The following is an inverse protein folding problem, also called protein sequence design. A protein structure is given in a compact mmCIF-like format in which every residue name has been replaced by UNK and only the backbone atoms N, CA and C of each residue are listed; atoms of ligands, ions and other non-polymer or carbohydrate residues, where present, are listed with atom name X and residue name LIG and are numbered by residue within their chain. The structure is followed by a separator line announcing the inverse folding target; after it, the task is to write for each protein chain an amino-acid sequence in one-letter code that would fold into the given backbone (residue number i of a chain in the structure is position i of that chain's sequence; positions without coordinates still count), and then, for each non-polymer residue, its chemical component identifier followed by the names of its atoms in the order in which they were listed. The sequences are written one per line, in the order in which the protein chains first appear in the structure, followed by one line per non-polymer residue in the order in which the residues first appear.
data_IF_066647380584
#
_entry.id   IF_066647380584
#
_cell.length_a   1.000
_cell.length_b   1.000
_cell.length_c   1.000
_cell.angle_alpha   90.00
_cell.angle_beta   90.00
_cell.angle_gamma   90.00
#
_symmetry.space_group_name_H-M   'P 1'
#
loop_
_entity.id
_entity.type
_entity.pdbx_description
1 polymer ?
#
# COMPACT_ATOMS: atom_id res chain seq x y z
N UNK A 1 5.27 -8.54 64.70
CA UNK A 1 7.10 -8.93 65.43
C UNK A 1 8.20 -9.06 63.66
N UNK A 2 9.00 -8.35 64.04
CA UNK A 2 9.66 -7.75 63.18
C UNK A 2 9.49 -7.86 61.60
N UNK A 3 9.26 -6.06 61.41
CA UNK A 3 10.57 -4.86 61.38
C UNK A 3 11.32 -5.08 59.58
N UNK A 4 11.66 -4.28 59.62
CA UNK A 4 13.02 -4.07 58.07
C UNK A 4 12.75 -4.32 56.71
N UNK A 5 12.62 -3.91 55.15
CA UNK A 5 13.08 -2.23 55.59
C UNK A 5 12.43 -1.82 53.95
N UNK A 6 12.25 -0.34 53.75
CA UNK A 6 11.43 -0.29 52.63
C UNK A 6 13.19 0.51 51.96
N UNK A 7 12.99 0.19 50.80
CA UNK A 7 13.97 1.40 49.46
C UNK A 7 12.81 1.47 48.34
N UNK A 8 12.23 2.67 48.68
CA UNK A 8 11.64 3.24 47.10
C UNK A 8 13.05 3.42 45.99
N UNK A 9 13.11 2.99 44.98
CA UNK A 9 14.22 3.51 44.12
C UNK A 9 13.63 4.36 43.27
N UNK A 10 13.38 6.09 43.61
CA UNK A 10 13.06 7.01 42.84
C UNK A 10 14.43 6.96 41.64
N UNK A 11 14.37 6.83 40.60
CA UNK A 11 15.18 7.16 38.75
C UNK A 11 14.75 8.54 38.91
N UNK A 12 15.93 9.33 39.20
CA UNK A 12 15.97 10.77 39.28
C UNK A 12 15.70 11.15 37.53
N UNK A 13 15.10 11.90 36.87
CA UNK A 13 15.04 12.62 36.29
C UNK A 13 16.50 13.91 35.50
N UNK A 14 17.15 13.36 34.86
CA UNK A 14 18.45 14.44 34.17
C UNK A 14 17.66 14.84 33.10
N UNK A 15 17.32 16.19 33.17
CA UNK A 15 16.89 17.05 32.44
C UNK A 15 17.89 17.71 31.65
N UNK A 16 18.66 17.40 30.78
CA UNK A 16 20.12 18.14 30.00
C UNK A 16 19.47 19.36 29.17
N UNK A 17 19.87 19.96 30.03
CA UNK A 17 20.33 21.41 29.14
C UNK A 17 21.28 21.76 28.58
N UNK A 18 20.90 22.09 27.21
CA UNK A 18 21.91 22.15 26.02
C UNK A 18 21.39 23.03 25.62
N UNK A 19 22.02 24.58 25.87
CA UNK A 19 22.32 25.95 25.31
C UNK A 19 22.12 26.25 24.11
N UNK A 20 21.11 26.98 23.90
CA UNK A 20 20.77 27.68 22.77
C UNK A 20 21.87 27.98 21.74
N UNK A 21 21.85 28.14 20.22
CA UNK A 21 22.89 28.68 18.95
C UNK A 21 21.71 30.11 18.35
N UNK A 22 22.60 30.69 18.44
CA UNK A 22 22.08 32.32 17.56
C UNK A 22 21.28 31.81 16.51
N UNK A 23 20.19 32.43 15.92
CA UNK A 23 19.31 32.60 15.09
C UNK A 23 20.09 32.35 14.21
N UNK A 24 20.60 31.49 12.94
CA UNK A 24 20.24 31.88 11.49
C UNK A 24 19.15 31.68 11.05
N UNK A 25 18.41 32.97 10.51
CA UNK A 25 16.83 33.18 9.46
C UNK A 25 17.49 31.76 8.22
N UNK A 26 16.26 30.90 8.35
CA UNK A 26 16.07 30.61 7.42
C UNK A 26 15.98 30.71 6.08
N UNK A 27 17.09 30.77 5.09
CA UNK A 27 16.29 31.35 3.62
C UNK A 27 15.30 31.09 3.28
N UNK A 28 14.25 31.70 2.48
CA UNK A 28 13.00 31.88 1.69
C UNK A 28 12.89 30.46 1.37
N UNK A 29 12.41 29.98 1.49
CA UNK A 29 11.84 28.09 0.72
C UNK A 29 11.02 28.96 -0.17
N UNK A 30 11.45 28.50 -1.35
CA UNK A 30 11.10 28.84 -2.70
C UNK A 30 9.73 27.63 -2.95
N UNK A 31 8.85 27.79 -2.28
CA UNK A 31 7.18 27.56 -2.68
C UNK A 31 7.41 27.31 -4.32
N UNK A 32 7.74 26.37 -4.44
CA UNK A 32 7.40 25.69 -5.85
C UNK A 32 5.85 25.90 -6.09
N UNK A 33 5.24 26.69 -6.41
CA UNK A 33 3.44 27.19 -6.36
C UNK A 33 3.17 26.09 -7.27
N UNK A 34 3.08 24.75 -7.15
CA UNK A 34 2.36 23.79 -7.74
C UNK A 34 0.92 24.31 -8.07
N UNK A 35 0.69 25.67 -8.99
CA UNK A 35 -0.53 25.86 -9.27
C UNK A 35 -1.43 24.96 -9.39
N UNK A 36 -2.77 24.88 -9.22
CA UNK A 36 -3.80 23.91 -9.44
C UNK A 36 -3.78 23.78 -10.80
N UNK A 37 -3.67 22.46 -11.28
CA UNK A 37 -3.39 21.90 -12.88
C UNK A 37 -4.78 22.16 -13.10
N UNK A 38 -4.69 23.11 -14.00
CA UNK A 38 -6.58 22.39 -14.54
C UNK A 38 -6.76 21.52 -15.26
N UNK A 39 -7.67 20.75 -14.54
CA UNK A 39 -8.39 19.50 -14.94
C UNK A 39 -9.42 19.41 -16.67
N UNK A 40 -8.04 19.30 -17.35
CA UNK A 40 -8.72 19.10 -18.75
C UNK A 40 -9.39 18.38 -18.74
N UNK A 41 -10.57 18.32 -19.14
CA UNK A 41 -11.45 16.99 -19.68
C UNK A 41 -10.70 15.97 -20.60
N UNK A 42 -10.31 14.87 -19.59
CA UNK A 42 -9.89 13.99 -20.23
C UNK A 42 -10.62 12.83 -20.73
N UNK A 43 -10.47 11.68 -22.22
CA UNK A 43 -11.24 11.29 -22.81
C UNK A 43 -10.86 9.61 -22.34
N UNK A 44 -9.74 9.68 -21.46
CA UNK A 44 -8.90 8.22 -21.58
C UNK A 44 -10.28 7.44 -20.79
N UNK A 45 -9.27 6.12 -20.84
CA UNK A 45 -10.41 4.83 -20.10
C UNK A 45 -10.09 5.07 -19.07
N UNK A 46 -10.71 5.93 -17.52
CA UNK A 46 -10.80 5.54 -16.50
C UNK A 46 -11.18 4.37 -15.88
N UNK A 47 -12.26 3.67 -16.00
CA UNK A 47 -12.87 2.54 -15.34
C UNK A 47 -12.84 1.58 -16.13
N UNK A 48 -11.54 0.23 -15.73
CA UNK A 48 -11.17 -0.36 -16.60
C UNK A 48 -12.37 -1.58 -16.45
N UNK A 49 -12.66 -2.18 -15.01
CA UNK A 49 -14.24 -3.23 -14.63
C UNK A 49 -14.72 -2.48 -13.42
N UNK A 50 -15.91 -3.65 -12.76
CA UNK A 50 -16.27 -3.61 -12.32
C UNK A 50 -16.25 -5.19 -11.42
N UNK A 51 -15.97 -5.25 -10.18
CA UNK A 51 -15.91 -6.53 -9.99
C UNK A 51 -16.95 -6.63 -8.39
N UNK A 52 -17.77 -7.53 -8.35
CA UNK A 52 -19.11 -6.86 -7.44
C UNK A 52 -19.36 -5.10 -6.95
N UNK A 53 -19.21 -4.84 -5.65
CA UNK A 53 -18.96 -3.53 -5.56
C UNK A 53 -17.70 -2.88 -5.90
N UNK A 54 -16.68 -2.85 -6.10
CA UNK A 54 -15.67 -2.61 -5.88
C UNK A 54 -15.10 -1.75 -7.70
N UNK A 55 -15.00 -0.80 -8.20
CA UNK A 55 -14.15 -0.36 -9.38
C UNK A 55 -12.94 -0.10 -9.26
N UNK A 56 -12.39 -1.14 -10.41
CA UNK A 56 -10.93 -0.78 -10.63
C UNK A 56 -10.91 0.33 -11.37
N UNK A 57 -10.13 1.35 -11.05
CA UNK A 57 -9.63 2.64 -12.07
C UNK A 57 -8.14 2.84 -12.21
N UNK A 58 -8.31 3.17 -13.62
CA UNK A 58 -7.08 3.63 -13.80
C UNK A 58 -6.24 5.02 -13.66
N UNK A 59 -5.20 5.30 -12.72
CA UNK A 59 -4.54 6.57 -12.97
C UNK A 59 -3.76 6.89 -14.03
N UNK A 60 -3.04 8.01 -14.41
CA UNK A 60 -2.45 8.01 -15.74
C UNK A 60 -1.25 9.48 -14.72
N UNK A 61 -0.05 8.75 -14.77
CA UNK A 61 0.80 9.95 -14.52
C UNK A 61 1.63 11.01 -15.33
N UNK A 62 0.85 11.53 -15.82
CA UNK A 62 1.03 12.36 -17.19
C UNK A 62 2.67 13.14 -16.91
N UNK A 63 2.82 13.99 -16.01
CA UNK A 63 4.22 14.52 -16.10
C UNK A 63 5.65 13.32 -15.67
N UNK A 64 5.17 12.45 -15.51
CA UNK A 64 6.28 11.10 -15.47
C UNK A 64 7.00 11.06 -16.58
N UNK A 65 6.35 11.23 -17.87
CA UNK A 65 7.21 11.41 -19.06
C UNK A 65 8.08 12.81 -18.94
N UNK A 66 8.10 13.90 -18.54
CA UNK A 66 8.44 15.34 -18.59
C UNK A 66 9.68 14.94 -17.75
N UNK A 67 10.04 14.38 -16.31
CA UNK A 67 10.92 13.96 -15.69
C UNK A 67 12.25 13.98 -15.95
N UNK A 68 13.63 14.31 -15.40
CA UNK A 68 15.08 14.25 -15.70
C UNK A 68 15.27 12.64 -15.61
N UNK A 69 16.21 12.13 -16.18
CA UNK A 69 16.29 10.66 -16.03
C UNK A 69 17.09 9.74 -15.02
N UNK A 70 17.63 11.01 -13.84
CA UNK A 70 17.46 10.67 -12.70
C UNK A 70 15.97 10.52 -11.90
N UNK A 71 15.08 11.40 -11.76
CA UNK A 71 14.47 11.46 -11.04
C UNK A 71 13.33 9.67 -11.60
N UNK A 72 13.31 9.52 -12.52
CA UNK A 72 12.71 8.68 -13.34
C UNK A 72 13.54 7.22 -12.62
N UNK A 73 14.21 7.11 -12.68
CA UNK A 73 15.19 5.96 -12.05
C UNK A 73 15.13 5.80 -10.81
N UNK A 74 15.11 7.14 -9.84
CA UNK A 74 14.66 7.17 -8.65
C UNK A 74 13.74 6.43 -8.34
N UNK A 75 12.35 6.75 -9.24
CA UNK A 75 11.34 6.59 -9.09
C UNK A 75 10.93 4.76 -9.46
N UNK A 76 11.46 4.72 -10.48
CA UNK A 76 11.85 3.20 -10.76
C UNK A 76 12.42 2.35 -9.70
N UNK A 77 13.41 2.70 -8.94
CA UNK A 77 13.62 1.58 -7.93
C UNK A 77 12.76 1.45 -6.44
N UNK A 78 12.24 2.93 -6.74
CA UNK A 78 11.30 3.43 -5.43
C UNK A 78 10.03 2.17 -5.58
N UNK A 79 9.34 2.16 -6.84
CA UNK A 79 8.35 1.24 -6.93
C UNK A 79 8.88 -0.38 -6.76
N UNK A 80 10.22 -0.67 -7.49
CA UNK A 80 10.22 -2.14 -7.17
C UNK A 80 10.38 -2.59 -6.07
N UNK A 81 10.82 -1.81 -5.16
CA UNK A 81 10.97 -1.77 -3.67
C UNK A 81 9.24 -2.06 -3.24
N UNK A 82 8.10 -1.00 -3.69
CA UNK A 82 7.11 -0.78 -3.41
C UNK A 82 6.69 -2.59 -3.96
N UNK A 83 6.53 -2.95 -4.95
CA UNK A 83 6.24 -4.17 -5.27
C UNK A 83 6.66 -5.59 -4.45
N UNK A 84 8.13 -5.29 -4.31
CA UNK A 84 8.43 -6.81 -3.61
C UNK A 84 8.12 -6.97 -2.25
N UNK A 85 7.07 -5.82 -1.71
CA UNK A 85 6.36 -6.14 -0.34
C UNK A 85 5.13 -7.13 -0.03
N UNK A 86 4.68 -6.76 -1.99
CA UNK A 86 3.00 -7.57 -1.66
C UNK A 86 3.35 -9.38 -0.96
N UNK A 87 4.22 -9.92 -1.16
CA UNK A 87 3.93 -11.44 -0.84
C UNK A 87 3.70 -11.56 0.44
N UNK A 88 4.35 -10.78 1.41
CA UNK A 88 5.05 -10.54 3.03
C UNK A 88 3.33 -9.98 3.27
N UNK A 89 2.94 -8.90 2.33
CA UNK A 89 1.23 -8.57 3.12
C UNK A 89 0.55 -9.60 3.13
N UNK A 90 0.93 -10.54 1.98
CA UNK A 90 -0.61 -11.77 1.69
C UNK A 90 -0.28 -12.79 2.84
N UNK A 91 1.03 -12.70 3.05
CA UNK A 91 1.29 -13.89 4.32
C UNK A 91 0.71 -13.27 5.34
N UNK A 92 1.10 -12.00 5.91
CA UNK A 92 0.39 -11.52 7.53
C UNK A 92 -0.87 -11.69 7.32
N UNK A 93 -1.54 -11.05 6.04
CA UNK A 93 -3.11 -11.46 6.32
C UNK A 93 -3.76 -12.59 6.51
N UNK A 94 -3.63 -13.74 6.07
CA UNK A 94 -3.77 -15.13 6.38
C UNK A 94 -2.78 -15.92 6.39
N UNK A 95 -2.69 -17.47 7.12
CA UNK A 95 -1.81 -18.29 7.17
C UNK A 95 -1.70 -19.12 5.67
N UNK A 96 -2.81 -18.71 4.90
CA UNK A 96 -3.23 -19.93 3.54
C UNK A 96 -3.52 -18.82 2.26
N UNK A 97 -2.90 -17.63 2.64
CA UNK A 97 -2.60 -16.23 1.72
C UNK A 97 -2.32 -16.96 0.11
N UNK A 98 -1.38 -17.31 0.22
CA UNK A 98 0.03 -17.68 -0.95
C UNK A 98 -0.63 -18.58 -1.45
N UNK A 99 -0.71 -19.45 -0.77
CA UNK A 99 -1.42 -21.03 -1.20
C UNK A 99 -2.21 -20.97 -2.29
N UNK A 100 -3.36 -20.44 -1.37
CA UNK A 100 -4.85 -20.06 -2.45
C UNK A 100 -4.23 -18.84 -3.42
N UNK A 101 -3.39 -18.10 -3.06
CA UNK A 101 -3.39 -17.01 -4.63
C UNK A 101 -2.74 -18.03 -5.41
N UNK A 102 -1.78 -18.86 -5.42
CA UNK A 102 -0.78 -20.02 -5.96
C UNK A 102 -1.28 -20.74 -6.70
N UNK A 103 -2.78 -21.28 -5.75
CA UNK A 103 -3.56 -22.34 -7.21
C UNK A 103 -4.91 -21.72 -7.69
N UNK A 104 -5.42 -20.46 -7.41
CA UNK A 104 -6.43 -19.93 -8.35
C UNK A 104 -5.39 -19.16 -9.23
N UNK A 105 -3.94 -18.37 -8.70
CA UNK A 105 -3.55 -17.64 -9.96
C UNK A 105 -3.17 -19.29 -11.39
N UNK A 106 -2.70 -20.18 -10.56
CA UNK A 106 -2.59 -21.02 -11.91
C UNK A 106 -4.17 -22.11 -12.57
N UNK A 107 -4.67 -21.71 -12.14
CA UNK A 107 -6.32 -22.34 -12.61
C UNK A 107 -6.69 -21.25 -13.36
N UNK A 108 -6.56 -20.25 -13.31
CA UNK A 108 -7.08 -18.99 -14.31
C UNK A 108 -5.73 -18.72 -15.37
N UNK A 109 -4.51 -19.26 -15.30
CA UNK A 109 -4.05 -18.80 -16.29
C UNK A 109 -3.37 -20.34 -17.11
N UNK A 110 -4.61 -21.50 -16.99
CA UNK A 110 -4.60 -22.77 -17.38
C UNK A 110 -5.85 -23.57 -17.35
N UNK A 111 -7.11 -22.56 -17.85
CA UNK A 111 -8.13 -22.45 -18.17
C UNK A 111 -8.87 -23.41 -18.55
N UNK A 112 -8.12 -24.98 -19.24
CA UNK A 112 -8.99 -25.51 -20.02
C UNK A 112 -9.31 -26.64 -19.56
N UNK A 113 -10.67 -27.01 -20.11
CA UNK A 113 -11.58 -28.28 -19.30
C UNK A 113 -12.15 -28.03 -18.27
N UNK A 114 -12.24 -26.46 -18.44
CA UNK A 114 -13.20 -26.46 -16.86
C UNK A 114 -14.59 -25.54 -17.63
N UNK A 115 -15.76 -25.77 -17.73
CA UNK A 115 -16.76 -25.40 -18.13
C UNK A 115 -16.74 -23.66 -17.75
N UNK A 116 -17.44 -23.11 -18.69
CA UNK A 116 -17.60 -21.39 -18.76
C UNK A 116 -17.89 -21.08 -17.61
N UNK A 117 -19.35 -21.19 -17.33
CA UNK A 117 -19.73 -20.56 -15.69
C UNK A 117 -18.98 -20.72 -14.50
N UNK A 118 -18.45 -22.23 -14.42
CA UNK A 118 -17.69 -22.47 -13.32
C UNK A 118 -16.43 -21.55 -13.34
N UNK A 119 -15.74 -21.73 -14.25
CA UNK A 119 -14.83 -20.34 -14.31
C UNK A 119 -14.52 -18.97 -14.47
N UNK A 120 -15.88 -19.05 -14.61
CA UNK A 120 -16.27 -17.04 -14.74
C UNK A 120 -16.46 -17.05 -13.59
N UNK A 121 -17.15 -18.30 -12.56
CA UNK A 121 -16.77 -18.04 -10.31
C UNK A 121 -15.40 -18.35 -10.16
N UNK A 122 -14.66 -18.71 -11.04
CA UNK A 122 -13.17 -18.77 -10.41
C UNK A 122 -12.56 -17.74 -10.77
N UNK A 123 -12.81 -16.81 -11.60
CA UNK A 123 -12.14 -15.37 -12.05
C UNK A 123 -13.08 -14.53 -11.15
N UNK A 124 -14.21 -14.50 -11.09
CA UNK A 124 -14.94 -13.72 -9.69
C UNK A 124 -14.19 -13.74 -8.30
N UNK A 125 -14.11 -14.64 -8.01
CA UNK A 125 -13.29 -15.08 -6.74
C UNK A 125 -12.08 -14.56 -6.63
N UNK A 126 -11.40 -14.64 -7.94
CA UNK A 126 -9.22 -14.61 -7.79
C UNK A 126 -9.50 -13.39 -7.82
N UNK A 127 -10.24 -12.39 -8.46
CA UNK A 127 -10.20 -10.81 -8.72
C UNK A 127 -10.59 -10.12 -6.98
N UNK A 128 -11.76 -11.10 -6.77
CA UNK A 128 -12.13 -10.22 -4.82
C UNK A 128 -10.74 -10.58 -4.19
N UNK A 129 -10.19 -11.86 -4.43
CA UNK A 129 -8.66 -12.08 -3.54
C UNK A 129 -7.49 -11.10 -3.62
N UNK A 130 -7.64 -10.68 -4.98
CA UNK A 130 -6.47 -10.10 -5.55
C UNK A 130 -6.55 -8.25 -4.78
N UNK A 131 -7.82 -8.20 -5.11
CA UNK A 131 -8.68 -6.83 -4.66
C UNK A 131 -8.42 -6.25 -2.69
N UNK A 132 -8.83 -7.47 -2.61
CA UNK A 132 -8.77 -7.87 -1.23
C UNK A 132 -7.81 -8.15 -0.48
N UNK A 133 -6.24 -9.06 -1.24
CA UNK A 133 -5.39 -9.45 -0.34
C UNK A 133 -5.79 -10.58 0.53
N UNK A 134 -6.61 -11.37 -0.29
CA UNK A 134 -6.92 -12.84 0.77
C UNK A 134 -8.10 -13.14 0.77
N UNK A 135 -8.82 -13.77 1.21
CA UNK A 135 -10.41 -14.47 1.10
C UNK A 135 -11.22 -13.73 1.97
N UNK A 136 -11.13 -12.60 2.48
CA UNK A 136 -11.87 -11.56 3.33
C UNK A 136 -11.86 -10.30 2.75
N UNK A 137 -13.27 -9.54 3.19
CA UNK A 137 -13.85 -8.27 2.63
C UNK A 137 -12.54 -7.36 3.75
N UNK A 138 -12.16 -6.64 2.84
CA UNK A 138 -10.95 -5.23 3.70
C UNK A 138 -12.14 -4.67 4.53
N UNK A 139 -13.29 -4.54 4.14
CA UNK A 139 -14.07 -3.35 4.87
C UNK A 139 -14.61 -3.57 5.82
N UNK A 140 -15.43 -4.75 5.67
CA UNK A 140 -16.58 -5.79 6.91
C UNK A 140 -15.92 -7.36 7.61
N UNK A 141 -14.58 -7.45 7.17
CA UNK A 141 -14.12 -8.98 7.50
C UNK A 141 -14.77 -9.86 6.91
N UNK A 142 -15.72 -9.75 6.62
CA UNK A 142 -16.59 -11.08 6.34
C UNK A 142 -15.93 -11.84 5.09
N UNK A 143 -15.87 -12.78 5.21
CA UNK A 143 -15.15 -14.43 4.34
C UNK A 143 -16.08 -14.02 3.30
N UNK A 144 -16.15 -14.29 1.80
CA UNK A 144 -16.43 -14.05 0.39
C UNK A 144 -16.83 -15.19 0.56
#
# INVERSE_FOLDING_TARGET
MFRTHSKRLMLAMTFATFFGCSGSEPAPATEAATGPAAQQADDRKHLLERVDEAAVVQLYADDFSALPLREKTLIWHLYQAAIAGRDIYYDQRHRHNLDMRDVLEAIVSNPSGIDAPTLAEIQRYTKLLWLNTGPYNNLTARKF
#
